data_IF_078728963876
#
_entry.id   IF_078728963876
#
_cell.length_a   1.000
_cell.length_b   1.000
_cell.length_c   1.000
_cell.angle_alpha   90.00
_cell.angle_beta   90.00
_cell.angle_gamma   90.00
#
_symmetry.space_group_name_H-M   'P 1'
#
loop_
_entity.id
_entity.type
_entity.pdbx_description
1 polymer ?
#
# COMPACT_ATOMS: atom_id res chain seq x y z
N UNK A 1 -15.15 37.67 0.68
CA UNK A 1 -15.30 36.46 0.30
C UNK A 1 -16.82 36.28 -0.10
N UNK A 2 -17.08 36.04 -1.23
CA UNK A 2 -18.68 35.69 -1.76
C UNK A 2 -19.09 34.37 -0.94
N UNK A 3 -20.36 34.63 -0.71
CA UNK A 3 -20.89 32.62 -0.10
C UNK A 3 -20.43 31.66 -1.61
N UNK A 4 -20.52 31.82 -2.54
CA UNK A 4 -20.36 31.32 -3.92
C UNK A 4 -18.79 31.00 -3.98
N UNK A 5 -17.87 32.04 -3.36
CA UNK A 5 -16.82 31.69 -3.64
C UNK A 5 -16.35 30.49 -2.28
N UNK A 6 -17.22 30.48 -0.96
CA UNK A 6 -16.94 29.65 -0.07
C UNK A 6 -17.43 28.30 -0.16
N UNK A 7 -18.07 28.13 -0.76
CA UNK A 7 -18.98 26.68 -1.73
C UNK A 7 -17.84 26.36 -2.45
N UNK A 8 -17.46 26.86 -3.60
CA UNK A 8 -16.12 26.65 -4.38
C UNK A 8 -15.31 25.54 -4.07
N UNK A 9 -14.67 26.42 -3.02
CA UNK A 9 -13.65 26.43 -1.98
C UNK A 9 -13.88 24.86 -0.89
N UNK A 10 -14.43 24.64 -0.41
CA UNK A 10 -15.09 23.96 0.31
C UNK A 10 -14.98 22.36 -0.70
N UNK A 11 -15.86 22.52 -1.74
CA UNK A 11 -16.18 21.40 -2.92
C UNK A 11 -14.88 20.81 -3.54
N UNK A 12 -14.04 22.16 -3.61
CA UNK A 12 -12.83 21.91 -4.32
C UNK A 12 -11.52 21.21 -3.10
N UNK A 13 -11.68 21.79 -1.80
CA UNK A 13 -10.89 20.91 -0.92
C UNK A 13 -11.76 19.03 -0.57
N UNK A 14 -12.78 19.08 -0.80
CA UNK A 14 -13.74 17.82 0.09
C UNK A 14 -13.01 17.08 -1.45
N UNK A 15 -13.62 17.51 -2.42
CA UNK A 15 -13.23 16.34 -4.02
C UNK A 15 -11.76 15.70 -4.06
N UNK A 16 -10.74 17.12 -3.67
CA UNK A 16 -9.40 16.65 -3.43
C UNK A 16 -8.42 16.06 -2.15
N UNK A 17 -9.18 16.05 -1.49
CA UNK A 17 -9.34 14.60 -0.34
C UNK A 17 -10.17 13.14 -0.50
N UNK A 18 -11.00 13.52 -1.41
CA UNK A 18 -12.03 12.40 -0.76
C UNK A 18 -11.21 11.55 -2.75
N UNK A 19 -10.54 12.46 -3.82
CA UNK A 19 -9.64 11.44 -4.79
C UNK A 19 -7.98 11.19 -4.66
N UNK A 20 -7.74 11.85 -3.31
CA UNK A 20 -6.12 11.41 -2.89
C UNK A 20 -6.38 10.46 -2.14
N UNK A 21 -7.02 10.25 -0.93
CA UNK A 21 -7.33 8.82 -0.54
C UNK A 21 -7.57 7.72 -1.34
N UNK A 22 -8.68 8.08 -2.05
CA UNK A 22 -9.13 6.88 -2.81
C UNK A 22 -7.69 6.21 -3.56
N UNK A 23 -6.71 7.05 -4.44
CA UNK A 23 -6.13 6.58 -4.58
C UNK A 23 -4.87 6.12 -4.37
N UNK A 24 -4.24 7.07 -2.93
CA UNK A 24 -3.71 6.79 -1.99
C UNK A 24 -3.67 4.93 -1.07
N UNK A 25 -5.20 4.76 -1.05
CA UNK A 25 -5.31 3.01 -0.77
C UNK A 25 -5.05 2.27 -1.95
N UNK A 26 -5.82 2.93 -2.81
CA UNK A 26 -5.41 1.82 -4.43
C UNK A 26 -4.07 1.58 -4.55
N UNK A 27 -3.28 2.32 -4.54
CA UNK A 27 -2.15 2.32 -4.75
C UNK A 27 -1.40 1.59 -3.63
N UNK A 28 -1.70 2.01 -2.57
CA UNK A 28 -1.36 0.93 -1.08
C UNK A 28 -1.54 -0.29 -0.74
N UNK A 29 -2.91 -0.78 -1.33
CA UNK A 29 -2.99 -2.22 -1.54
C UNK A 29 -2.58 -3.33 -2.52
N UNK A 30 -2.48 -2.37 -4.06
CA UNK A 30 -1.91 -2.95 -4.95
C UNK A 30 -0.17 -3.15 -4.77
N UNK A 31 0.46 -2.28 -4.28
CA UNK A 31 2.03 -2.38 -3.65
C UNK A 31 2.07 -3.80 -2.64
N UNK A 32 0.40 -3.46 -1.77
CA UNK A 32 1.12 -4.52 -0.82
C UNK A 32 0.48 -6.16 -1.12
N UNK A 33 -0.40 -6.32 -1.94
CA UNK A 33 -0.52 -7.67 -2.75
C UNK A 33 0.97 -7.97 -3.79
N UNK A 34 1.15 -7.12 -4.47
CA UNK A 34 3.06 -7.40 -5.10
C UNK A 34 3.67 -7.79 -4.08
N UNK A 35 3.66 -7.43 -3.13
CA UNK A 35 4.82 -7.42 -2.39
C UNK A 35 4.44 -9.10 -1.58
N UNK A 36 3.20 -9.12 -1.00
CA UNK A 36 3.14 -10.50 -0.74
C UNK A 36 2.92 -11.99 -2.01
N UNK A 37 2.88 -11.26 -3.19
CA UNK A 37 2.96 -12.13 -4.41
C UNK A 37 4.49 -12.85 -4.47
N UNK A 38 5.66 -11.99 -4.63
CA UNK A 38 6.70 -11.76 -4.31
C UNK A 38 7.15 -12.90 -3.67
N UNK A 39 6.90 -12.64 -2.21
CA UNK A 39 7.42 -13.61 -0.87
C UNK A 39 6.90 -14.49 -1.43
N UNK A 40 5.67 -15.02 -1.17
CA UNK A 40 5.16 -16.41 -1.70
C UNK A 40 6.09 -16.65 -2.45
N UNK A 41 5.94 -16.28 -4.11
CA UNK A 41 7.24 -17.36 -5.48
C UNK A 41 8.77 -16.99 -5.35
N UNK A 42 8.83 -16.51 -3.95
CA UNK A 42 10.50 -16.81 -3.45
C UNK A 42 10.39 -17.81 -2.69
N UNK A 43 9.58 -17.96 -1.66
CA UNK A 43 9.43 -18.62 -0.67
C UNK A 43 9.22 -20.21 -1.34
N UNK A 44 7.66 -20.35 -1.91
CA UNK A 44 7.70 -21.71 -3.11
C UNK A 44 9.39 -21.98 -4.17
N UNK A 45 10.18 -20.86 -4.51
CA UNK A 45 11.90 -21.12 -4.98
C UNK A 45 12.53 -21.80 -3.99
N UNK A 46 12.26 -22.20 -2.25
CA UNK A 46 13.08 -22.47 -1.43
C UNK A 46 13.68 -21.53 -0.63
N UNK A 47 13.60 -20.22 -1.04
CA UNK A 47 14.52 -19.11 -0.45
C UNK A 47 14.04 -18.95 1.14
N UNK A 48 15.06 -18.78 2.24
CA UNK A 48 14.64 -18.82 3.34
C UNK A 48 14.30 -17.21 3.68
N UNK A 49 13.14 -17.29 4.70
CA UNK A 49 12.41 -16.05 5.11
C UNK A 49 13.38 -14.79 5.53
N UNK A 50 14.83 -15.43 5.82
CA UNK A 50 15.58 -13.95 5.92
C UNK A 50 16.26 -13.72 4.43
N UNK A 51 16.19 -14.34 3.67
CA UNK A 51 16.76 -14.13 2.36
C UNK A 51 16.00 -13.02 1.56
N UNK A 52 14.40 -13.39 1.86
CA UNK A 52 13.46 -12.85 1.28
C UNK A 52 13.28 -11.50 1.84
N UNK A 53 13.65 -11.38 2.94
CA UNK A 53 13.59 -10.17 3.37
C UNK A 53 14.27 -9.01 3.77
N UNK A 54 15.88 -9.92 3.26
CA UNK A 54 17.01 -8.87 2.33
C UNK A 54 16.20 -8.28 1.22
N UNK A 55 15.92 -9.14 0.18
CA UNK A 55 15.19 -9.14 -0.78
C UNK A 55 14.11 -7.91 -1.23
N UNK A 56 13.82 -8.09 0.01
CA UNK A 56 12.12 -7.29 -0.02
C UNK A 56 12.29 -6.12 0.47
N UNK A 57 13.23 -5.81 1.46
CA UNK A 57 13.83 -4.85 2.11
C UNK A 57 12.87 -4.47 3.29
N UNK A 58 12.30 -5.99 4.14
CA UNK A 58 11.05 -5.56 5.01
C UNK A 58 12.36 -6.56 5.79
N UNK A 59 11.49 -6.44 7.34
CA UNK A 59 11.48 -7.67 8.54
C UNK A 59 11.52 -8.96 8.55
N UNK A 60 11.93 -9.96 8.78
CA UNK A 60 11.93 -11.38 8.31
C UNK A 60 10.62 -11.99 9.43
N UNK A 61 10.05 -10.98 10.49
CA UNK A 61 8.89 -11.01 11.03
C UNK A 61 8.06 -11.21 10.23
N UNK A 62 7.73 -9.87 9.40
CA UNK A 62 6.86 -9.27 8.13
C UNK A 62 6.81 -10.98 7.39
N UNK A 63 7.77 -11.37 6.68
CA UNK A 63 7.59 -12.50 5.85
C UNK A 63 7.21 -13.50 6.72
N UNK A 64 7.35 -13.99 7.52
CA UNK A 64 7.01 -14.87 8.43
C UNK A 64 5.46 -14.35 8.54
N UNK A 65 4.88 -13.60 8.66
CA UNK A 65 3.62 -13.10 8.81
C UNK A 65 2.73 -13.31 7.41
N UNK A 66 3.36 -12.78 6.54
CA UNK A 66 2.30 -13.16 5.48
C UNK A 66 2.64 -14.69 5.04
N UNK A 67 3.85 -15.34 5.40
CA UNK A 67 3.85 -17.35 5.16
C UNK A 67 2.94 -17.92 5.83
N UNK A 68 2.91 -17.11 7.47
CA UNK A 68 1.80 -17.95 8.70
C UNK A 68 0.56 -17.45 7.80
N UNK A 69 -0.59 -18.93 7.31
CA UNK A 69 -1.62 -18.76 7.19
C UNK A 69 -2.51 -18.35 8.61
#
# INVERSE_FOLDING_TARGET
MTRLGQMLMEDGIKKGMERGMEKGIEEGIEKGIDLAKKIFRLNEQGETAEMIAEKCNITAENVSKILEN
#
